data_IF_127868203130
#
_entry.id   IF_127868203130
#
_cell.length_a   1.000
_cell.length_b   1.000
_cell.length_c   1.000
_cell.angle_alpha   90.00
_cell.angle_beta   90.00
_cell.angle_gamma   90.00
#
_symmetry.space_group_name_H-M   'P 1'
#
loop_
_entity.id
_entity.type
_entity.pdbx_description
1 polymer ?
#
# COMPACT_ATOMS: atom_id res chain seq x y z
N UNK A 1 5.48 -6.49 9.48
CA UNK A 1 4.99 -5.74 9.89
C UNK A 1 5.05 -4.84 8.70
N UNK A 2 4.10 -3.67 9.04
CA UNK A 2 4.15 -2.17 8.05
C UNK A 2 5.47 -1.74 8.09
N UNK A 3 5.69 -0.57 6.90
CA UNK A 3 7.07 -0.10 7.23
C UNK A 3 6.85 0.97 7.92
N UNK A 4 5.38 1.56 7.45
CA UNK A 4 5.75 2.94 8.32
C UNK A 4 4.14 2.82 9.02
N UNK A 5 3.89 2.79 9.80
CA UNK A 5 2.90 2.99 11.17
C UNK A 5 2.71 4.66 11.88
N UNK A 6 1.80 5.59 11.23
CA UNK A 6 1.66 6.69 11.36
C UNK A 6 0.29 6.75 12.31
N UNK A 7 0.83 7.60 13.97
CA UNK A 7 0.06 7.30 15.37
C UNK A 7 -0.59 8.50 15.62
N UNK A 8 -0.10 9.73 15.28
CA UNK A 8 -0.57 10.89 15.61
C UNK A 8 -1.69 11.94 14.86
N UNK A 9 -2.82 12.69 15.44
CA UNK A 9 -3.15 13.59 14.50
C UNK A 9 -3.03 14.63 14.26
N UNK A 10 -3.13 15.12 12.75
CA UNK A 10 -2.72 16.37 12.19
C UNK A 10 -1.46 16.70 11.50
N UNK A 11 -0.99 15.08 11.53
CA UNK A 11 0.37 14.74 10.71
C UNK A 11 -0.17 15.05 9.33
N UNK A 12 0.94 15.69 8.63
CA UNK A 12 1.08 16.03 6.77
C UNK A 12 2.56 14.73 6.40
N UNK A 13 2.47 14.42 5.41
CA UNK A 13 3.40 13.72 4.31
C UNK A 13 3.50 14.18 2.87
N UNK A 14 4.62 14.69 2.62
CA UNK A 14 4.70 15.19 1.22
C UNK A 14 6.07 14.22 0.85
N UNK A 15 5.87 13.83 -0.31
CA UNK A 15 6.63 12.55 -0.50
C UNK A 15 6.61 11.77 -0.29
N UNK A 16 6.29 10.33 0.26
CA UNK A 16 6.77 8.93 0.79
C UNK A 16 6.64 7.68 -0.72
N UNK A 17 7.69 7.76 -0.63
CA UNK A 17 8.21 6.10 -1.54
C UNK A 17 8.76 4.71 -0.60
N UNK A 18 8.34 3.82 -1.24
CA UNK A 18 8.85 2.71 -0.49
C UNK A 18 8.20 1.09 -1.42
N UNK A 19 9.76 0.52 -1.44
CA UNK A 19 9.28 -0.95 -2.08
C UNK A 19 9.19 -2.07 -0.63
N UNK A 20 8.26 -2.83 -0.84
CA UNK A 20 7.88 -4.17 -0.40
C UNK A 20 8.84 -4.60 -0.38
N UNK A 21 9.33 -5.29 0.76
CA UNK A 21 10.12 -7.04 1.02
C UNK A 21 10.00 -7.77 -0.02
N UNK A 22 11.23 -7.76 -0.67
CA UNK A 22 11.67 -8.24 -1.94
C UNK A 22 11.46 -10.02 -1.70
N UNK A 23 11.58 -10.49 -0.75
CA UNK A 23 12.37 -12.04 -0.14
C UNK A 23 11.03 -12.59 0.44
N UNK A 24 10.25 -12.27 0.94
CA UNK A 24 9.19 -12.72 1.67
C UNK A 24 8.89 -14.76 1.30
N UNK A 25 9.17 -15.59 2.02
CA UNK A 25 9.75 -16.79 1.46
C UNK A 25 8.71 -17.89 0.70
N UNK A 26 7.01 -17.04 1.73
CA UNK A 26 5.95 -17.35 0.94
C UNK A 26 4.84 -16.52 1.43
N UNK A 27 3.49 -16.35 1.22
CA UNK A 27 2.69 -16.20 1.54
C UNK A 27 1.94 -16.11 2.98
N UNK A 28 2.47 -17.09 3.10
CA UNK A 28 1.83 -17.97 4.58
C UNK A 28 2.59 -17.12 5.81
N UNK A 29 4.33 -16.59 5.51
CA UNK A 29 5.17 -16.10 6.70
C UNK A 29 5.18 -14.96 6.26
N UNK A 30 4.32 -14.48 5.15
CA UNK A 30 4.34 -12.68 4.80
C UNK A 30 2.80 -12.42 4.45
N UNK A 31 2.03 -12.48 5.83
CA UNK A 31 0.54 -12.56 6.10
C UNK A 31 0.47 -11.67 7.08
N UNK A 32 -0.35 -10.25 7.18
CA UNK A 32 -1.15 -9.29 8.46
C UNK A 32 -2.12 -10.32 8.71
N UNK A 33 -2.80 -9.83 10.05
CA UNK A 33 -4.51 -9.99 10.62
C UNK A 33 -5.39 -9.55 9.50
N UNK A 34 -5.19 -8.61 8.61
CA UNK A 34 -6.28 -8.03 7.75
C UNK A 34 -5.80 -8.58 6.27
N UNK A 35 -5.17 -9.17 6.07
CA UNK A 35 -4.84 -9.85 4.78
C UNK A 35 -3.65 -10.20 4.15
N UNK A 36 -3.50 -10.56 2.94
CA UNK A 36 -2.37 -10.77 2.38
C UNK A 36 -1.19 -9.62 1.97
N UNK A 37 -0.04 -10.07 2.74
CA UNK A 37 0.78 -9.21 3.14
C UNK A 37 0.92 -8.22 4.18
N UNK A 38 1.73 -7.03 4.37
CA UNK A 38 1.95 -5.98 5.46
C UNK A 38 1.62 -4.56 4.33
N UNK A 39 0.80 -3.62 4.29
CA UNK A 39 0.98 -2.24 3.82
C UNK A 39 2.62 -1.82 4.03
N UNK A 40 2.61 -0.64 3.09
CA UNK A 40 3.64 0.05 2.96
C UNK A 40 3.84 1.27 3.98
N UNK A 41 2.57 1.99 4.30
CA UNK A 41 2.31 2.96 4.68
C UNK A 41 0.73 2.25 5.33
N UNK A 42 0.71 2.86 6.60
CA UNK A 42 -0.82 2.72 7.56
C UNK A 42 -0.93 3.77 8.84
N UNK A 43 -2.02 4.10 8.20
CA UNK A 43 -2.60 4.98 9.38
C UNK A 43 -3.40 4.22 10.44
N UNK A 44 -3.04 4.73 11.98
CA UNK A 44 -3.81 3.76 13.02
C UNK A 44 -5.31 4.15 13.03
N UNK A 45 -5.88 3.48 13.55
CA UNK A 45 -6.98 3.36 13.28
C UNK A 45 -8.10 4.61 14.34
N UNK A 46 -6.95 5.03 15.25
CA UNK A 46 -7.72 5.89 15.90
C UNK A 46 -7.42 7.48 15.64
N UNK A 47 -6.55 7.67 14.41
CA UNK A 47 -6.39 8.87 13.71
C UNK A 47 -7.37 9.26 13.19
N UNK A 48 -7.68 10.43 13.45
CA UNK A 48 -9.35 10.92 12.83
C UNK A 48 -8.75 12.53 11.86
N UNK A 49 -7.53 12.69 11.89
CA UNK A 49 -7.24 13.53 10.77
C UNK A 49 -5.57 13.41 10.60
N UNK A 50 -5.24 13.14 9.57
CA UNK A 50 -4.01 12.86 8.30
C UNK A 50 -4.34 13.46 6.76
N UNK A 51 -3.14 14.38 6.64
CA UNK A 51 -3.08 14.46 4.95
C UNK A 51 -1.60 13.96 4.87
N UNK A 52 -2.10 13.29 3.53
CA UNK A 52 -0.49 12.93 2.81
C UNK A 52 -0.63 13.19 1.08
N UNK A 53 0.09 13.68 0.58
CA UNK A 53 0.34 13.40 -0.84
C UNK A 53 1.71 12.89 -1.56
N UNK A 54 1.45 12.52 -2.37
CA UNK A 54 2.89 11.45 -3.24
C UNK A 54 3.22 10.69 -3.15
N UNK A 55 2.03 9.41 -2.40
CA UNK A 55 2.76 8.13 -2.15
C UNK A 55 2.71 6.92 -2.75
N UNK A 56 3.70 6.77 -3.18
CA UNK A 56 4.17 5.41 -4.10
C UNK A 56 4.84 4.31 -3.26
N UNK A 57 4.62 2.93 -3.34
CA UNK A 57 3.98 1.78 -3.47
C UNK A 57 5.01 0.34 -4.15
N UNK A 58 6.25 -0.15 -4.48
CA UNK A 58 6.66 -0.47 -5.30
C UNK A 58 7.01 -1.81 -4.60
N UNK A 59 7.03 -2.33 -5.88
CA UNK A 59 7.07 -3.99 -5.46
C UNK A 59 7.95 -5.14 -6.14
N UNK A 60 8.89 -5.71 -5.69
CA UNK A 60 9.92 -6.78 -6.29
C UNK A 60 9.65 -8.20 -5.94
N UNK A 61 9.31 -8.78 -6.09
CA UNK A 61 8.47 -10.31 -5.62
C UNK A 61 9.44 -10.95 -6.10
N UNK A 62 10.47 -11.68 -6.01
CA UNK A 62 11.11 -12.75 -5.73
C UNK A 62 10.22 -13.84 -6.06
N UNK A 63 9.58 -14.11 -5.00
CA UNK A 63 9.12 -15.52 -4.87
C UNK A 63 7.29 -15.52 -5.66
N UNK A 64 7.39 -16.51 -6.35
CA UNK A 64 5.87 -16.73 -7.28
C UNK A 64 4.93 -16.65 -6.19
N UNK A 65 3.53 -16.37 -6.59
CA UNK A 65 2.70 -16.58 -5.56
C UNK A 65 2.29 -15.13 -4.46
N UNK A 66 3.41 -14.77 -3.81
CA UNK A 66 3.67 -13.61 -2.81
C UNK A 66 2.52 -12.52 -4.16
N UNK A 67 1.85 -11.70 -2.93
CA UNK A 67 1.11 -10.86 -3.52
C UNK A 67 0.67 -9.74 -2.06
N UNK A 68 0.57 -8.18 -2.29
CA UNK A 68 -0.24 -7.69 -1.28
C UNK A 68 -1.49 -7.02 -1.58
N UNK A 69 -2.37 -7.05 -0.46
CA UNK A 69 -3.97 -6.85 -0.91
C UNK A 69 -3.67 -5.26 -1.13
N UNK A 70 -3.29 -4.39 0.30
CA UNK A 70 -3.41 -3.17 -0.19
C UNK A 70 -1.83 -2.28 0.75
N UNK A 71 -1.81 -1.77 -0.37
CA UNK A 71 -0.25 -0.73 -0.28
C UNK A 71 -0.73 0.18 0.70
N UNK A 72 -1.68 0.87 0.94
CA UNK A 72 -1.64 1.86 1.76
C UNK A 72 -3.13 1.45 3.10
N UNK A 73 -3.18 1.78 4.04
CA UNK A 73 -4.24 1.64 4.79
C UNK A 73 -4.58 2.25 6.00
N UNK A 74 -5.36 3.07 5.86
CA UNK A 74 -5.93 4.11 6.54
C UNK A 74 -7.18 3.93 7.23
N UNK A 75 -7.52 4.82 8.20
CA UNK A 75 -9.22 4.87 8.87
C UNK A 75 -9.74 5.33 8.01
N UNK A 76 -11.20 4.86 8.08
CA UNK A 76 -12.06 5.63 6.95
C UNK A 76 -12.98 6.90 7.69
N UNK A 77 -12.10 7.94 8.30
CA UNK A 77 -12.07 9.08 8.64
C UNK A 77 -12.67 10.43 7.45
N UNK A 78 -13.03 11.30 7.45
CA UNK A 78 -13.11 12.13 6.63
C UNK A 78 -12.21 13.39 7.10
N UNK A 79 -11.55 13.36 7.95
CA UNK A 79 -10.13 14.20 8.01
C UNK A 79 -8.90 13.44 7.30
N UNK A 80 -9.24 11.73 6.98
CA UNK A 80 -8.01 11.30 6.95
C UNK A 80 -7.90 11.28 5.43
N UNK A 81 -7.10 11.99 4.74
CA UNK A 81 -6.92 12.84 3.25
C UNK A 81 -5.64 12.16 2.58
N UNK A 82 -5.97 11.41 1.37
CA UNK A 82 -5.02 10.69 0.34
C UNK A 82 -5.03 11.83 -0.49
N UNK A 83 -3.96 11.88 -1.28
CA UNK A 83 -3.71 12.69 -2.72
C UNK A 83 -2.85 12.07 -3.32
N UNK A 84 -3.26 11.72 -4.71
CA UNK A 84 -1.84 11.14 -5.92
C UNK A 84 -1.11 10.02 -4.97
N UNK A 85 -1.61 8.63 -5.16
CA UNK A 85 -1.15 7.63 -4.78
C UNK A 85 -0.72 7.00 -6.02
N UNK A 86 0.58 5.98 -6.14
CA UNK A 86 1.00 5.50 -7.25
C UNK A 86 1.34 3.64 -6.46
N UNK A 87 0.70 2.52 -7.05
CA UNK A 87 1.57 1.49 -6.78
C UNK A 87 2.10 0.92 -8.60
N UNK A 88 3.39 0.61 -8.21
CA UNK A 88 4.10 -0.47 -9.42
C UNK A 88 4.30 -1.61 -9.18
N UNK A 89 4.34 -2.51 -9.98
CA UNK A 89 4.99 -3.85 -9.64
C UNK A 89 5.93 -4.01 -11.05
N UNK A 90 7.36 -4.04 -10.37
CA UNK A 90 8.50 -3.45 -10.88
C UNK A 90 9.61 -5.08 -11.48
N UNK A 91 8.84 -6.50 -11.72
CA UNK A 91 9.51 -7.54 -12.05
C UNK A 91 8.23 -8.77 -12.27
N UNK A 92 8.18 -9.46 -12.72
CA UNK A 92 7.64 -10.34 -13.63
C UNK A 92 6.59 -11.44 -12.18
N UNK A 93 6.48 -11.07 -11.30
CA UNK A 93 5.82 -11.91 -10.39
C UNK A 93 5.12 -11.05 -9.05
N UNK A 94 3.70 -11.41 -9.31
CA UNK A 94 3.13 -10.78 -7.76
C UNK A 94 2.30 -9.64 -8.36
N UNK A 95 1.54 -9.19 -7.03
CA UNK A 95 0.99 -7.87 -7.63
C UNK A 95 0.29 -6.82 -5.95
N UNK A 96 -0.05 -5.93 -6.66
CA UNK A 96 -0.47 -5.36 -5.70
C UNK A 96 -2.05 -5.09 -6.04
N UNK A 97 -2.93 -5.44 -4.67
CA UNK A 97 -4.01 -5.36 -5.33
C UNK A 97 -4.68 -4.14 -5.38
N UNK A 98 -4.74 -3.35 -4.48
CA UNK A 98 -5.42 -2.06 -4.27
C UNK A 98 -4.37 -0.98 -3.81
N UNK A 99 -4.57 0.15 -4.18
CA UNK A 99 -4.14 1.04 -3.94
C UNK A 99 -4.04 2.05 -2.11
N UNK A 100 -5.03 2.06 -1.83
CA UNK A 100 -5.45 2.50 -0.54
C UNK A 100 -6.88 1.43 -0.34
N UNK A 101 -6.72 1.00 1.18
CA UNK A 101 -8.06 0.28 1.55
C UNK A 101 -8.07 -1.12 0.45
N UNK A 102 -9.62 -1.15 -0.02
CA UNK A 102 -9.90 -1.43 -1.07
C UNK A 102 -10.35 -0.52 -2.57
N UNK A 103 -9.65 0.56 -2.34
CA UNK A 103 -9.94 1.47 -3.56
C UNK A 103 -8.40 2.02 -4.29
N UNK A 104 -8.78 1.51 -5.60
CA UNK A 104 -7.94 1.43 -6.66
C UNK A 104 -7.86 0.77 -7.38
N UNK A 105 -7.09 0.71 -8.59
CA UNK A 105 -7.15 -1.07 -9.55
C UNK A 105 -5.53 -1.48 -8.91
N UNK A 106 -5.34 -2.67 -9.54
CA UNK A 106 -4.49 -3.49 -9.47
C UNK A 106 -2.78 -3.30 -9.92
N UNK A 107 -1.76 -3.58 -9.30
CA UNK A 107 -0.75 -3.16 -10.03
C UNK A 107 0.01 -4.89 -10.45
N UNK A 108 -0.51 -5.19 -11.32
CA UNK A 108 -0.09 -6.32 -11.84
C UNK A 108 1.07 -6.60 -12.50
N UNK A 109 2.27 -7.35 -12.28
CA UNK A 109 3.52 -7.67 -13.10
C UNK A 109 3.25 -8.75 -14.11
N UNK A 110 2.07 -9.36 -14.18
CA UNK A 110 1.25 -10.31 -15.55
C UNK A 110 0.23 -9.91 -15.46
N UNK A 111 -0.46 -9.98 -16.58
CA UNK A 111 -1.97 -9.91 -17.08
C UNK A 111 -2.41 -8.81 -16.47
N UNK A 112 -2.23 -7.96 -16.44
CA UNK A 112 -2.50 -6.58 -16.81
C UNK A 112 -1.54 -5.19 -16.66
N UNK A 113 -1.94 -3.94 -16.12
CA UNK A 113 -1.24 -3.02 -16.03
C UNK A 113 -0.39 -2.98 -14.75
N UNK A 114 0.84 -2.58 -14.65
CA UNK A 114 1.99 -2.79 -13.73
C UNK A 114 2.22 -1.78 -13.24
N UNK A 115 0.83 -1.12 -13.47
CA UNK A 115 0.86 0.38 -12.51
C UNK A 115 -0.56 0.79 -12.28
N UNK A 116 -1.00 1.09 -10.96
CA UNK A 116 -2.10 1.88 -10.52
C UNK A 116 -1.94 2.82 -10.22
N UNK A 117 -2.77 3.98 -10.54
CA UNK A 117 -3.32 5.37 -9.35
C UNK A 117 -4.22 5.36 -8.97
N UNK A 118 -4.46 6.44 -7.52
CA UNK A 118 -5.37 6.96 -7.37
C UNK A 118 -5.67 8.11 -7.04
N UNK A 119 -6.50 9.07 -7.28
CA UNK A 119 -6.20 10.55 -7.18
C UNK A 119 -6.11 11.24 -6.23
N UNK A 120 -7.49 10.60 -5.57
CA UNK A 120 -7.74 10.91 -4.20
C UNK A 120 -8.45 9.61 -3.10
N UNK A 121 -8.16 9.77 -1.76
CA UNK A 121 -8.79 8.87 -0.68
C UNK A 121 -8.92 9.70 0.52
N UNK A 122 -10.51 9.86 0.57
CA UNK A 122 -11.88 9.06 0.19
C UNK A 122 -11.96 9.94 -1.29
#
# INVERSE_FOLDING_TARGET
MAQVVWRGNGGRVYFFQSELPYDPPTQAAWQSATGRGYPAYQVDSGVTRHEAWGLGVYSVFLQPGVLLDRAIEVPRAPGVQLHHMITICLVDKGSIEHVVNDAGDAARCRGGSNTATLKAYP
#
